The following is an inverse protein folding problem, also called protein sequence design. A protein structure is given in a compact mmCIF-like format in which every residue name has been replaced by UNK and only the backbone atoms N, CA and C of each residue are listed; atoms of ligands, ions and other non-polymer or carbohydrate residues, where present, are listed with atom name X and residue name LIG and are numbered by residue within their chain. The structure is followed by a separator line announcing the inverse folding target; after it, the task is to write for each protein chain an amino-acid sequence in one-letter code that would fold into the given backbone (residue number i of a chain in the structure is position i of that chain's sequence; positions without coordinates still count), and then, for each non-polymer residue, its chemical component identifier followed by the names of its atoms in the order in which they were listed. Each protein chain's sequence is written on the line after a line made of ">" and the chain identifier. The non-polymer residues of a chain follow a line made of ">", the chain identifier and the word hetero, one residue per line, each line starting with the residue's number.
data_IF_765712514830
#
_entry.id   IF_765712514830
#
_cell.length_a   1.000
_cell.length_b   1.000
_cell.length_c   1.000
_cell.angle_alpha   90.00
_cell.angle_beta   90.00
_cell.angle_gamma   90.00
#
_symmetry.space_group_name_H-M   'P 1'
#
loop_
_entity.id
_entity.type
_entity.pdbx_description
1 polymer ?
#
# COMPACT_ATOMS: atom_id res chain seq x y z
N UNK A 1 17.68 -18.66 28.13
CA UNK A 1 18.47 -17.95 26.91
C UNK A 1 17.33 -16.60 26.79
N UNK A 2 17.92 -15.46 27.33
CA UNK A 2 17.47 -14.03 26.94
C UNK A 2 17.50 -13.70 26.25
N UNK A 3 16.15 -13.05 24.87
CA UNK A 3 16.49 -12.38 23.69
C UNK A 3 17.41 -11.00 24.66
N UNK A 4 18.30 -10.81 23.63
CA UNK A 4 19.08 -9.35 23.92
C UNK A 4 18.11 -7.98 23.59
N UNK A 5 17.97 -7.43 24.49
CA UNK A 5 16.78 -6.44 24.44
C UNK A 5 17.28 -5.59 22.89
N UNK A 6 17.93 -5.32 22.65
CA UNK A 6 18.82 -3.98 21.80
C UNK A 6 17.93 -4.77 20.29
N UNK A 7 17.85 -6.04 20.06
CA UNK A 7 16.99 -6.79 18.90
C UNK A 7 15.85 -6.00 18.43
N UNK A 8 14.88 -6.16 19.67
CA UNK A 8 13.83 -5.81 20.08
C UNK A 8 13.43 -4.33 19.48
N UNK A 9 13.94 -3.23 20.18
CA UNK A 9 14.28 -2.35 20.09
C UNK A 9 14.23 -1.72 18.49
N UNK A 10 15.12 -2.10 17.86
CA UNK A 10 15.45 -2.56 15.99
C UNK A 10 14.32 -2.33 15.46
N UNK A 11 13.57 -3.96 15.78
CA UNK A 11 12.56 -4.45 15.22
C UNK A 11 11.35 -3.52 15.28
N UNK A 12 10.78 -2.91 16.27
CA UNK A 12 9.72 -1.46 16.84
C UNK A 12 9.74 -0.61 15.80
N UNK A 13 11.82 0.16 15.85
CA UNK A 13 11.68 1.08 15.37
C UNK A 13 11.36 0.85 13.30
N UNK A 14 11.83 -0.26 13.28
CA UNK A 14 11.33 -0.54 11.31
C UNK A 14 10.11 -0.15 11.47
N UNK A 15 9.46 -1.14 12.31
CA UNK A 15 7.46 -1.64 11.82
C UNK A 15 7.20 -0.15 11.87
N UNK A 16 7.56 0.99 13.18
CA UNK A 16 7.19 2.05 13.37
C UNK A 16 7.42 2.90 11.90
N UNK A 17 8.51 2.70 11.15
CA UNK A 17 8.90 3.97 9.77
C UNK A 17 8.18 2.98 8.87
N UNK A 18 7.74 2.02 8.55
CA UNK A 18 6.53 0.94 7.83
C UNK A 18 5.37 1.57 7.87
N UNK A 19 4.88 1.76 8.82
CA UNK A 19 3.62 2.54 8.62
C UNK A 19 3.46 3.50 9.00
N UNK A 20 4.66 4.75 9.31
CA UNK A 20 4.38 5.80 8.96
C UNK A 20 4.51 5.71 7.35
N UNK A 21 5.16 5.57 6.32
CA UNK A 21 5.19 5.28 5.16
C UNK A 21 4.02 4.98 4.41
N UNK A 22 3.70 3.90 4.66
CA UNK A 22 2.22 3.47 4.63
C UNK A 22 1.04 4.41 4.92
N UNK A 23 1.32 5.30 6.11
CA UNK A 23 0.06 6.28 6.24
C UNK A 23 0.06 7.61 5.24
N UNK A 24 1.67 7.81 5.00
CA UNK A 24 2.34 8.99 4.17
C UNK A 24 0.88 8.76 2.68
N UNK A 25 1.32 7.71 2.58
CA UNK A 25 0.83 6.91 0.61
C UNK A 25 -0.61 7.15 0.52
N UNK A 26 -1.30 7.06 2.18
CA UNK A 26 -2.96 6.53 2.02
C UNK A 26 -3.06 7.87 2.23
N UNK A 27 -2.49 8.86 3.12
CA UNK A 27 -3.15 10.35 2.75
C UNK A 27 -3.11 10.72 1.49
N UNK A 28 -2.08 10.51 0.63
CA UNK A 28 -1.74 11.17 -0.66
C UNK A 28 -2.96 10.30 -1.21
N UNK A 29 -2.98 8.87 -1.65
CA UNK A 29 -3.88 8.53 -2.57
C UNK A 29 -5.38 8.44 -2.34
N UNK A 30 -5.95 9.02 -0.51
CA UNK A 30 -6.78 9.80 -0.42
C UNK A 30 -7.26 11.21 -1.15
N UNK A 31 -6.42 11.61 -1.26
CA UNK A 31 -5.99 13.39 -1.39
C UNK A 31 -6.12 13.48 -3.15
N UNK A 32 -5.22 12.49 -3.80
CA UNK A 32 -5.27 12.42 -5.28
C UNK A 32 -6.04 11.78 -6.36
N UNK A 33 -6.32 10.32 -5.62
CA UNK A 33 -6.41 9.70 -6.42
C UNK A 33 -8.29 9.14 -6.30
N UNK A 34 -8.01 8.61 -4.70
CA UNK A 34 -9.53 8.26 -4.33
C UNK A 34 -9.78 7.21 -3.17
N UNK A 35 -10.93 6.81 -2.62
CA UNK A 35 -10.79 5.85 -1.44
C UNK A 35 -10.76 4.64 -2.15
N UNK A 36 -10.64 4.23 -3.06
CA UNK A 36 -10.63 2.67 -3.59
C UNK A 36 -9.03 2.18 -4.17
N UNK A 37 -8.55 2.88 -3.44
CA UNK A 37 -7.02 2.77 -3.36
C UNK A 37 -6.10 2.48 -1.52
N UNK A 38 -5.52 1.92 -1.73
CA UNK A 38 -4.61 2.03 -0.48
C UNK A 38 -3.14 1.37 -0.90
N UNK A 39 -2.45 1.72 0.25
CA UNK A 39 -1.14 1.48 0.54
C UNK A 39 -0.93 -0.06 1.12
N UNK A 40 0.23 -1.05 -0.05
CA UNK A 40 0.27 -2.19 0.63
C UNK A 40 1.52 -2.12 1.65
N UNK A 41 2.25 -3.02 1.58
CA UNK A 41 3.49 -3.46 2.59
C UNK A 41 4.37 -2.38 2.17
N UNK A 42 5.35 -1.94 2.78
CA UNK A 42 6.35 -1.04 2.89
C UNK A 42 7.69 -2.38 2.59
N UNK A 43 8.35 -1.88 1.84
CA UNK A 43 9.79 -2.56 1.13
C UNK A 43 10.96 -2.09 1.43
N UNK A 44 11.65 -1.71 1.95
CA UNK A 44 13.07 -1.15 1.57
C UNK A 44 13.74 -1.62 0.65
N UNK A 45 14.18 -0.71 -0.61
CA UNK A 45 14.72 -1.04 -1.22
C UNK A 45 16.54 -0.61 -0.82
N UNK A 46 16.85 -1.24 -0.45
CA UNK A 46 18.35 -1.27 -0.06
C UNK A 46 19.37 -0.57 -0.84
N UNK A 47 19.27 -0.61 -2.43
CA UNK A 47 20.26 0.54 -2.92
C UNK A 47 19.70 2.08 -3.06
N UNK A 48 18.78 2.16 -3.00
CA UNK A 48 18.43 3.87 -3.17
C UNK A 48 18.11 4.30 -1.37
N UNK A 49 17.76 3.23 -0.75
CA UNK A 49 17.42 3.80 1.09
C UNK A 49 16.34 4.28 0.87
N UNK A 50 15.30 3.81 -0.38
CA UNK A 50 13.51 4.48 0.26
C UNK A 50 12.86 3.48 0.32
N UNK A 51 11.85 2.91 0.86
CA UNK A 51 10.18 2.31 1.14
C UNK A 51 9.88 2.75 -0.36
N UNK A 52 9.73 1.31 -0.91
CA UNK A 52 8.92 1.20 -2.11
C UNK A 52 7.57 0.22 -1.01
N UNK A 53 6.47 1.06 -1.65
CA UNK A 53 5.21 0.82 -1.20
C UNK A 53 4.24 0.69 -2.29
N UNK A 54 3.99 -0.69 -2.72
CA UNK A 54 2.55 -1.30 -3.56
C UNK A 54 1.34 -0.07 -3.53
N UNK A 55 0.34 0.28 -4.71
CA UNK A 55 -0.77 0.41 -4.56
C UNK A 55 -1.77 -0.26 -4.81
N UNK A 56 -2.29 -0.60 -4.03
CA UNK A 56 -3.80 -1.36 -3.92
C UNK A 56 -4.66 -1.03 -4.55
N UNK A 57 -5.61 -1.90 -5.23
CA UNK A 57 -6.77 -1.93 -5.84
C UNK A 57 -7.49 -2.10 -4.69
N UNK A 58 -8.36 -1.89 -4.09
CA UNK A 58 -9.43 -2.16 -2.88
C UNK A 58 -10.72 -2.47 -2.94
N UNK A 59 -11.87 -3.67 -2.83
CA UNK A 59 -12.96 -3.46 -3.17
C UNK A 59 -13.49 -3.77 -1.74
N UNK A 60 -14.82 -3.69 -1.10
CA UNK A 60 -15.32 -3.86 -0.15
C UNK A 60 -15.17 -5.89 -0.80
N UNK A 61 -14.21 -5.92 0.57
CA UNK A 61 -14.17 -7.56 1.38
C UNK A 61 -13.39 -8.23 0.21
N UNK A 62 -12.57 -7.46 -0.77
CA UNK A 62 -11.82 -8.44 -1.69
C UNK A 62 -10.32 -7.07 -2.35
N UNK A 63 -9.46 -7.39 -1.97
CA UNK A 63 -8.54 -6.61 -3.12
C UNK A 63 -7.63 -7.26 -3.93
N UNK A 64 -7.96 -6.65 -5.34
CA UNK A 64 -7.86 -6.91 -6.57
C UNK A 64 -6.45 -7.13 -7.07
N UNK A 65 -5.49 -6.06 -6.55
CA UNK A 65 -4.25 -6.42 -6.53
C UNK A 65 -3.40 -4.80 -6.65
N UNK A 66 -2.21 -5.29 -7.34
CA UNK A 66 -1.14 -3.75 -6.56
C UNK A 66 -1.42 -3.26 -8.29
N UNK A 67 -1.76 -2.10 -8.53
CA UNK A 67 -1.99 -0.94 -9.80
C UNK A 67 -0.94 -0.26 -9.75
N UNK A 68 0.29 -0.03 -8.79
CA UNK A 68 1.49 0.93 -8.82
C UNK A 68 2.04 0.72 -7.68
N UNK A 69 3.22 1.82 -7.55
CA UNK A 69 4.33 2.08 -6.62
C UNK A 69 4.60 3.22 -6.32
N UNK A 70 4.75 3.84 -4.67
CA UNK A 70 4.86 4.62 -4.28
C UNK A 70 6.02 4.81 -3.79
N UNK A 71 7.21 5.62 -4.07
CA UNK A 71 8.56 5.65 -3.35
C UNK A 71 8.50 6.78 -2.16
N UNK A 72 8.99 6.47 -1.27
CA UNK A 72 8.98 7.14 0.03
C UNK A 72 10.50 7.27 0.89
N UNK A 73 11.02 8.59 1.22
CA UNK A 73 12.20 8.80 1.05
C UNK A 73 12.40 7.93 2.89
N UNK A 74 13.32 7.12 2.87
CA UNK A 74 13.57 6.66 4.34
C UNK A 74 14.09 7.72 5.18
N UNK A 75 14.78 8.57 4.92
CA UNK A 75 15.21 9.78 5.88
C UNK A 75 14.21 10.72 6.18
N UNK A 76 13.62 11.47 5.06
CA UNK A 76 12.16 13.01 5.15
C UNK A 76 11.28 12.30 5.27
N UNK A 77 10.63 11.01 5.36
CA UNK A 77 9.04 10.27 5.06
C UNK A 77 8.22 11.21 4.04
N UNK A 78 9.13 11.94 3.15
CA UNK A 78 8.33 12.45 1.92
C UNK A 78 8.21 11.18 0.95
N UNK A 79 6.97 11.83 -0.32
CA UNK A 79 6.73 10.99 -1.26
C UNK A 79 7.94 11.44 -2.38
N UNK A 80 9.13 10.50 -2.73
CA UNK A 80 10.19 11.14 -3.82
C UNK A 80 9.32 11.09 -5.32
N UNK A 81 8.99 9.57 -5.44
CA UNK A 81 8.11 9.57 -6.67
C UNK A 81 6.61 8.58 -6.48
N UNK A 82 5.97 8.50 -7.43
CA UNK A 82 4.51 7.18 -7.31
C UNK A 82 3.95 7.04 -8.80
N UNK A 83 3.59 5.89 -9.20
CA UNK A 83 2.73 5.59 -10.26
C UNK A 83 1.68 7.10 -11.00
N UNK A 84 1.87 7.41 -12.59
CA UNK A 84 0.84 8.37 -12.36
C UNK A 84 -0.69 8.38 -12.03
N UNK A 85 -1.22 9.03 -12.48
CA UNK A 85 -2.98 8.73 -11.51
C UNK A 85 -3.87 8.55 -12.60
N UNK A 86 -2.73 8.50 -13.64
CA UNK A 86 -3.48 7.87 -15.02
C UNK A 86 -3.46 6.62 -15.17
N UNK A 87 -2.16 6.35 -15.01
CA UNK A 87 -1.76 4.99 -14.84
C UNK A 87 -2.42 3.70 -13.78
N UNK A 88 -2.36 4.52 -13.05
CA UNK A 88 -3.22 3.94 -11.89
C UNK A 88 -4.49 3.18 -12.18
N UNK A 89 -5.10 4.63 -12.54
CA UNK A 89 -6.96 3.99 -13.39
C UNK A 89 -6.54 3.18 -14.36
N UNK A 90 -5.73 3.17 -15.32
CA UNK A 90 -5.97 2.16 -16.14
C UNK A 90 -5.62 0.37 -15.74
N UNK A 91 -4.77 0.65 -15.46
CA UNK A 91 -4.22 -0.80 -14.29
C UNK A 91 -5.76 -1.28 -13.03
N UNK A 92 -6.13 -0.78 -12.90
CA UNK A 92 -6.92 -0.53 -11.94
C UNK A 92 -8.40 -0.81 -12.63
N UNK A 93 -8.79 -0.27 -13.46
CA UNK A 93 -9.41 -0.75 -14.48
C UNK A 93 -9.75 -2.47 -14.98
N UNK A 94 -8.46 -2.60 -15.37
CA UNK A 94 -8.00 -3.74 -16.05
C UNK A 94 -8.29 -4.51 -14.75
N UNK A 95 -7.77 -4.97 -13.65
CA UNK A 95 -7.56 -5.84 -12.62
C UNK A 95 -9.70 -6.05 -12.15
N UNK A 96 -10.26 -4.38 -12.09
CA UNK A 96 -11.69 -4.56 -12.08
C UNK A 96 -12.12 -5.73 -13.29
N UNK A 97 -12.11 -5.58 -14.45
CA UNK A 97 -12.60 -6.59 -15.60
C UNK A 97 -12.40 -7.93 -15.22
N UNK A 98 -10.88 -7.96 -15.09
CA UNK A 98 -10.38 -9.16 -14.56
C UNK A 98 -10.89 -10.33 -13.22
N UNK A 99 -11.06 -9.65 -12.20
CA UNK A 99 -11.49 -9.72 -11.26
C UNK A 99 -12.81 -9.52 -10.68
N UNK A 100 -13.56 -9.31 -11.94
CA UNK A 100 -15.23 -8.62 -11.56
C UNK A 100 -16.24 -9.81 -10.83
N UNK A 101 -16.36 -11.26 -11.22
CA UNK A 101 -17.14 -12.08 -10.39
C UNK A 101 -16.45 -12.44 -8.83
N UNK A 102 -15.06 -12.08 -8.95
CA UNK A 102 -14.77 -12.15 -7.34
C UNK A 102 -15.16 -10.90 -6.58
N UNK A 103 -14.94 -9.84 -6.85
CA UNK A 103 -15.83 -8.63 -6.55
C UNK A 103 -16.97 -9.00 -6.29
N UNK A 104 -17.82 -9.61 -7.03
CA UNK A 104 -18.89 -9.30 -6.74
C UNK A 104 -19.25 -10.26 -5.54
N UNK A 105 -19.02 -11.25 -6.11
CA UNK A 105 -19.09 -12.11 -4.64
C UNK A 105 -18.64 -12.03 -3.51
N UNK A 106 -17.66 -11.20 -3.59
CA UNK A 106 -17.01 -10.71 -2.24
C UNK A 106 -18.00 -9.27 -1.71
N UNK A 107 -18.74 -8.56 -2.62
CA UNK A 107 -19.14 -7.43 -2.27
C UNK A 107 -20.87 -8.25 -1.49
N UNK A 108 -21.20 -9.47 -1.90
CA UNK A 108 -22.50 -9.79 -1.58
C UNK A 108 -22.49 -10.41 -0.62
N UNK A 109 -20.92 -10.72 0.02
CA UNK A 109 -20.77 -11.87 1.41
C UNK A 109 -20.48 -10.41 2.21
N UNK A 110 -19.64 -9.58 2.02
CA UNK A 110 -20.05 -8.19 3.39
C UNK A 110 -21.35 -7.50 3.06
N UNK A 111 -22.23 -7.49 2.82
CA UNK A 111 -23.01 -6.70 3.05
C UNK A 111 -24.57 -7.67 3.57
N UNK A 112 -24.12 -8.86 3.67
CA UNK A 112 -25.12 -9.67 4.37
C UNK A 112 -24.56 -9.89 6.10
N UNK A 113 -23.52 -9.20 6.47
CA UNK A 113 -23.01 -8.85 7.60
C UNK A 113 -23.92 -7.88 8.69
#
# INVERSE_FOLDING_TARGET
>A
MMKSPTAAIATNQLDIAKAQARARVNRFLLSAVGSQFAAGNAEIDRVTNDWKIPILLVTPGFVAGQVGEACVSWHTHEIISHTLVEQIYAEAETLKQRYDAEIQAAFLQAGNR
#
